data_IF_439454236307
#
_entry.id   IF_439454236307
#
_cell.length_a   1.000
_cell.length_b   1.000
_cell.length_c   1.000
_cell.angle_alpha   90.00
_cell.angle_beta   90.00
_cell.angle_gamma   90.00
#
_symmetry.space_group_name_H-M   'P 1'
#
loop_
_entity.id
_entity.type
_entity.pdbx_description
1 polymer ?
#
# COMPACT_ATOMS: atom_id res chain seq x y z
N UNK A 1 47.94 -8.82 35.35
CA UNK A 1 46.65 -9.57 34.25
C UNK A 1 45.20 -8.83 35.31
N UNK A 2 44.76 -7.98 34.51
CA UNK A 2 43.45 -6.86 35.15
C UNK A 2 42.55 -8.09 34.45
N UNK A 3 41.45 -8.73 35.35
CA UNK A 3 40.01 -9.40 34.38
C UNK A 3 38.82 -8.53 34.85
N UNK A 4 38.60 -8.03 33.73
CA UNK A 4 37.47 -6.71 33.85
C UNK A 4 35.93 -7.83 33.80
N UNK A 5 35.64 -7.53 34.96
CA UNK A 5 34.22 -8.62 35.39
C UNK A 5 32.76 -7.93 33.86
N UNK A 6 32.22 -9.09 33.11
CA UNK A 6 31.26 -8.52 32.35
C UNK A 6 30.32 -8.22 33.60
N UNK A 7 29.81 -6.77 33.65
CA UNK A 7 28.36 -6.12 34.32
C UNK A 7 27.77 -5.71 33.14
N UNK A 8 26.31 -6.42 33.05
CA UNK A 8 25.48 -5.73 32.49
C UNK A 8 25.16 -4.67 33.23
N UNK A 9 23.61 -4.61 32.49
CA UNK A 9 22.33 -3.26 32.58
C UNK A 9 22.76 -2.20 33.12
N UNK A 10 22.92 -1.00 32.47
CA UNK A 10 22.90 0.37 32.74
C UNK A 10 23.53 1.34 31.67
N UNK A 11 22.88 1.59 30.80
CA UNK A 11 23.35 3.02 30.06
C UNK A 11 24.55 2.98 28.93
N UNK A 12 24.85 2.64 28.19
CA UNK A 12 24.34 3.31 26.94
C UNK A 12 23.57 2.89 25.44
N UNK A 13 22.13 2.50 25.20
CA UNK A 13 22.33 2.34 24.04
C UNK A 13 22.38 3.46 23.16
N UNK A 14 23.01 3.34 21.84
CA UNK A 14 23.21 4.93 21.36
C UNK A 14 21.58 5.31 21.10
N UNK A 15 21.42 6.19 21.65
CA UNK A 15 20.12 7.66 21.32
C UNK A 15 20.45 8.11 19.73
N UNK A 16 20.49 7.35 18.90
CA UNK A 16 20.77 7.76 17.49
C UNK A 16 19.63 6.88 16.14
N UNK A 17 19.05 5.89 17.12
CA UNK A 17 17.70 5.45 16.09
C UNK A 17 16.78 5.37 16.90
N UNK A 18 15.79 6.42 17.66
CA UNK A 18 15.26 6.14 17.83
C UNK A 18 13.65 7.00 17.02
N UNK A 19 14.19 7.67 16.05
CA UNK A 19 12.94 8.65 15.17
C UNK A 19 13.08 8.18 13.70
N UNK A 20 14.03 7.46 13.34
CA UNK A 20 13.96 6.72 11.66
C UNK A 20 13.55 5.70 11.63
N UNK A 21 13.49 4.85 12.75
CA UNK A 21 13.08 3.31 13.28
C UNK A 21 11.83 2.80 13.21
N UNK A 22 11.19 3.56 13.19
CA UNK A 22 9.81 3.62 13.77
C UNK A 22 8.61 4.20 13.23
N UNK A 23 8.85 5.10 11.86
CA UNK A 23 8.32 5.90 11.28
C UNK A 23 7.59 5.34 9.70
N UNK A 24 8.52 3.78 8.95
CA UNK A 24 7.84 3.84 8.27
C UNK A 24 6.80 2.57 8.75
N UNK A 25 6.50 2.22 9.35
CA UNK A 25 5.58 1.31 9.98
C UNK A 25 4.20 2.13 9.99
N UNK A 26 4.07 3.54 10.00
CA UNK A 26 2.79 3.50 9.57
C UNK A 26 2.14 3.51 7.93
N UNK A 27 2.37 2.38 7.61
CA UNK A 27 1.59 1.59 6.09
C UNK A 27 0.05 1.90 6.56
N UNK A 28 -0.33 3.08 6.87
CA UNK A 28 -1.77 3.71 6.93
C UNK A 28 -2.51 2.49 6.10
N UNK A 29 -3.48 1.70 7.03
CA UNK A 29 -3.89 0.26 6.20
C UNK A 29 -5.12 0.81 5.46
N UNK A 30 -4.72 -0.19 4.14
CA UNK A 30 -5.88 1.01 3.08
C UNK A 30 -5.68 -0.58 1.90
N UNK A 31 -6.91 -0.51 1.27
CA UNK A 31 -6.97 -1.42 0.40
C UNK A 31 -5.92 -1.43 -0.73
N UNK A 32 -5.02 -2.02 -1.10
CA UNK A 32 -4.04 -1.92 -1.71
C UNK A 32 -4.34 -2.60 -3.12
N UNK A 33 -4.70 -1.69 -4.20
CA UNK A 33 -5.27 -1.47 -5.02
C UNK A 33 -4.64 -1.62 -6.46
N UNK A 34 -3.61 -3.52 -7.21
CA UNK A 34 -2.86 -2.97 -8.09
C UNK A 34 -2.95 -2.61 -9.62
N UNK A 35 -2.14 -1.82 -9.61
CA UNK A 35 -2.48 -0.60 -10.64
C UNK A 35 -3.29 -1.57 -11.97
N UNK A 36 -2.77 -2.62 -12.54
CA UNK A 36 -3.71 -3.71 -13.26
C UNK A 36 -5.11 -4.02 -13.07
N UNK A 37 -5.50 -3.41 -11.86
CA UNK A 37 -6.94 -3.59 -11.49
C UNK A 37 -7.65 -2.70 -11.86
N UNK A 38 -6.96 -1.34 -11.47
CA UNK A 38 -7.38 0.05 -12.04
C UNK A 38 -7.83 0.24 -13.83
N UNK A 39 -6.81 -0.21 -15.07
CA UNK A 39 -6.56 -0.30 -15.69
C UNK A 39 -7.59 -1.58 -16.65
N UNK A 40 -7.91 -2.54 -15.62
CA UNK A 40 -9.04 -3.40 -16.25
C UNK A 40 -10.49 -2.68 -16.30
N UNK A 41 -10.84 -2.26 -14.74
CA UNK A 41 -12.04 -1.37 -14.32
C UNK A 41 -12.54 -0.59 -15.69
N UNK A 42 -11.12 0.60 -16.20
CA UNK A 42 -10.99 1.69 -17.28
C UNK A 42 -11.70 0.83 -18.35
N UNK A 43 -11.10 -0.44 -19.32
CA UNK A 43 -10.94 -1.09 -19.93
C UNK A 43 -12.61 -1.59 -19.76
N UNK A 44 -13.31 -1.98 -18.91
CA UNK A 44 -14.38 -2.49 -18.64
C UNK A 44 -15.48 -1.56 -19.06
N UNK A 45 -15.60 -0.24 -18.53
CA UNK A 45 -16.02 0.62 -18.32
C UNK A 45 -16.82 1.44 -19.71
N UNK A 46 -14.82 1.30 -20.64
CA UNK A 46 -15.59 1.69 -21.99
C UNK A 46 -15.86 1.03 -23.28
N UNK A 47 -15.71 -0.74 -22.70
CA UNK A 47 -16.37 -1.48 -23.15
C UNK A 47 -17.84 -1.13 -23.09
N UNK A 48 -18.22 -1.48 -21.87
CA UNK A 48 -19.66 -1.30 -21.81
C UNK A 48 -20.48 -0.28 -22.42
N UNK A 49 -19.44 1.10 -22.30
CA UNK A 49 -20.08 2.57 -22.89
C UNK A 49 -20.58 2.12 -24.51
N UNK A 50 -19.44 1.85 -25.12
CA UNK A 50 -19.27 1.10 -27.04
C UNK A 50 -20.62 0.23 -27.10
N UNK A 51 -21.04 -0.95 -26.01
CA UNK A 51 -21.89 -1.54 -25.83
C UNK A 51 -23.39 -0.84 -25.89
N UNK A 52 -23.06 -0.24 -25.23
CA UNK A 52 -24.04 0.87 -24.97
C UNK A 52 -24.67 1.54 -26.09
N UNK A 53 -23.80 2.25 -26.73
CA UNK A 53 -23.77 3.40 -27.40
C UNK A 53 -24.53 2.20 -28.97
N UNK A 54 -23.66 0.87 -29.18
CA UNK A 54 -24.14 0.47 -30.38
C UNK A 54 -26.01 -0.09 -30.13
N UNK A 55 -25.90 -1.19 -29.03
CA UNK A 55 -26.96 -1.97 -28.43
C UNK A 55 -27.72 -1.20 -28.02
N UNK A 56 -27.73 -0.19 -27.25
CA UNK A 56 -28.48 0.61 -26.19
C UNK A 56 -29.83 1.12 -26.86
N UNK A 57 -30.05 1.76 -28.46
CA UNK A 57 -31.36 1.82 -28.76
C UNK A 57 -31.94 0.23 -28.34
N UNK A 58 -31.20 -0.53 -29.43
CA UNK A 58 -32.34 -2.18 -28.68
C UNK A 58 -32.81 -2.58 -27.38
N UNK A 59 -31.58 -2.28 -26.44
CA UNK A 59 -31.92 -2.97 -25.03
C UNK A 59 -32.82 -1.98 -24.19
N UNK A 60 -32.06 -0.41 -24.65
CA UNK A 60 -33.48 0.49 -23.69
C UNK A 60 -34.44 0.71 -24.36
N UNK A 61 -35.06 0.27 -25.39
CA UNK A 61 -36.43 -0.09 -26.23
C UNK A 61 -36.66 1.45 -26.69
N UNK A 62 -36.25 2.04 -27.30
CA UNK A 62 -36.53 3.71 -28.11
C UNK A 62 -36.48 4.18 -29.02
#
# INVERSE_FOLDING_TARGET
MVKRKTQAVGGAMPATGAGLIRYFDEDEGGLKVPPEVVVVICAVVIVVGILLQIFGAELLGV
#
